data_IF_432377910756
#
_entry.id   IF_432377910756
#
_cell.length_a   1.000
_cell.length_b   1.000
_cell.length_c   1.000
_cell.angle_alpha   90.00
_cell.angle_beta   90.00
_cell.angle_gamma   90.00
#
_symmetry.space_group_name_H-M   'P 1'
#
loop_
_entity.id
_entity.type
_entity.pdbx_description
1 polymer ?
#
# COMPACT_ATOMS: atom_id res chain seq x y z
N UNK A 1 -6.58 17.47 -2.24
CA UNK A 1 -5.49 17.27 -2.51
C UNK A 1 -5.43 16.15 -3.68
N UNK A 2 -4.46 16.28 -4.86
CA UNK A 2 -4.83 15.22 -5.71
C UNK A 2 -3.90 13.96 -5.32
N UNK A 3 -4.19 12.72 -5.70
CA UNK A 3 -3.56 11.78 -5.60
C UNK A 3 -2.28 11.52 -6.25
N UNK A 4 -1.90 12.45 -7.03
CA UNK A 4 -0.33 13.18 -7.73
C UNK A 4 0.44 13.37 -7.03
N UNK A 5 -0.18 14.49 -6.15
CA UNK A 5 0.15 15.54 -5.22
C UNK A 5 0.65 14.54 -3.41
N UNK A 6 0.05 13.48 -3.23
CA UNK A 6 0.32 12.81 -2.08
C UNK A 6 1.19 12.04 -2.22
N UNK A 7 1.40 11.30 -3.54
CA UNK A 7 2.55 10.43 -3.89
C UNK A 7 3.60 11.37 -4.30
N UNK A 8 3.42 12.33 -4.79
CA UNK A 8 4.72 13.01 -4.72
C UNK A 8 5.65 13.36 -3.63
N UNK A 9 4.75 13.51 -2.56
CA UNK A 9 5.49 13.55 -1.02
C UNK A 9 6.01 12.83 -0.86
N UNK A 10 5.88 11.37 -0.93
CA UNK A 10 6.51 10.33 -0.82
C UNK A 10 8.02 9.91 -1.39
N UNK A 11 8.85 10.04 -1.06
CA UNK A 11 9.95 10.08 -1.87
C UNK A 11 11.03 8.59 -0.68
N UNK A 12 11.05 7.58 -1.77
CA UNK A 12 11.57 6.61 -1.52
C UNK A 12 12.94 6.59 -1.97
N UNK A 13 14.20 6.05 -1.56
CA UNK A 13 15.41 5.97 -2.05
C UNK A 13 15.38 4.59 -2.39
N UNK A 14 14.74 3.38 -1.79
CA UNK A 14 14.50 2.19 -1.86
C UNK A 14 13.35 1.37 -2.57
N UNK A 15 13.51 0.92 -3.75
CA UNK A 15 12.52 0.16 -4.17
C UNK A 15 11.43 -0.38 -3.62
N UNK A 16 9.89 0.10 -3.96
CA UNK A 16 8.41 -0.41 -3.16
C UNK A 16 8.44 -1.01 -3.69
N UNK A 17 8.05 -2.82 -3.06
CA UNK A 17 6.68 -3.16 -3.45
C UNK A 17 5.25 -2.86 -3.05
N UNK A 18 4.55 -2.62 -3.79
CA UNK A 18 3.40 -2.33 -3.28
C UNK A 18 1.97 -3.23 -3.49
N UNK A 19 0.92 -3.14 -2.76
CA UNK A 19 -0.60 -3.75 -2.86
C UNK A 19 -1.54 -2.20 -2.65
N UNK A 20 -2.53 -2.40 -3.80
CA UNK A 20 -3.40 -1.15 -3.66
C UNK A 20 -4.92 -1.93 -3.38
N UNK A 21 -5.33 -1.36 -2.53
CA UNK A 21 -6.74 -1.80 -2.39
C UNK A 21 -7.40 -0.97 -1.57
N UNK A 22 -8.99 -1.62 -0.97
CA UNK A 22 -9.51 -0.72 0.39
C UNK A 22 -9.26 -0.78 1.83
N UNK A 23 -8.72 -2.04 1.73
CA UNK A 23 -8.14 -2.60 3.08
C UNK A 23 -9.10 -2.22 4.31
N UNK A 24 -10.47 -2.12 4.09
CA UNK A 24 -11.28 -2.18 5.10
C UNK A 24 -11.87 -3.25 5.77
N UNK A 25 -11.75 -2.97 7.41
CA UNK A 25 -11.94 -3.92 8.18
C UNK A 25 -10.47 -5.12 8.01
N UNK A 26 -9.05 -4.70 6.87
CA UNK A 26 -8.23 -5.93 7.37
C UNK A 26 -8.23 -7.11 7.67
N UNK A 27 -9.23 -7.81 7.12
CA UNK A 27 -10.13 -9.49 7.11
C UNK A 27 -8.76 -9.86 6.62
N UNK A 28 -8.99 -11.55 7.21
CA UNK A 28 -8.03 -12.84 6.48
C UNK A 28 -7.48 -12.52 5.47
N UNK A 29 -8.42 -12.47 4.30
CA UNK A 29 -7.87 -12.00 2.83
C UNK A 29 -6.89 -10.98 2.50
N UNK A 30 -7.36 -10.14 3.61
CA UNK A 30 -6.36 -8.97 3.55
C UNK A 30 -4.86 -9.03 4.20
N UNK A 31 -4.84 -9.81 5.13
CA UNK A 31 -3.75 -10.19 5.66
C UNK A 31 -3.13 -11.07 4.87
N UNK A 32 -3.37 -11.41 4.14
CA UNK A 32 -2.81 -12.61 3.44
C UNK A 32 -2.01 -12.03 2.04
N UNK A 33 -2.74 -11.31 1.37
CA UNK A 33 -2.53 -9.86 0.38
C UNK A 33 -1.10 -9.44 1.03
N UNK A 34 -1.13 -8.74 2.41
CA UNK A 34 -0.07 -8.17 3.23
C UNK A 34 1.44 -9.09 3.47
N UNK A 35 0.42 -10.56 3.83
CA UNK A 35 1.47 -11.12 4.05
C UNK A 35 2.70 -11.58 2.85
N UNK A 36 1.67 -11.74 1.57
CA UNK A 36 2.57 -12.21 0.34
C UNK A 36 3.19 -10.73 -0.25
N UNK A 37 2.70 -9.45 0.15
CA UNK A 37 3.58 -8.31 -0.30
C UNK A 37 4.90 -8.21 0.83
N UNK A 38 4.79 -8.38 2.22
CA UNK A 38 6.17 -8.62 2.68
C UNK A 38 7.60 -9.36 2.00
N UNK A 39 6.78 -10.81 1.80
CA UNK A 39 7.37 -11.71 1.28
C UNK A 39 8.19 -11.46 0.57
N UNK A 40 7.41 -11.24 -0.46
CA UNK A 40 8.04 -10.59 -1.87
C UNK A 40 8.90 -9.29 -1.46
N UNK A 41 8.98 -8.25 -1.40
CA UNK A 41 9.41 -7.13 -0.45
C UNK A 41 11.06 -7.27 0.09
N UNK A 42 10.95 -8.28 0.83
CA UNK A 42 11.83 -9.00 1.67
C UNK A 42 12.85 -9.84 0.44
N UNK A 43 12.31 -10.72 -0.16
CA UNK A 43 12.76 -11.61 -1.51
C UNK A 43 13.81 -10.56 -1.83
N UNK A 44 13.58 -9.10 -2.37
CA UNK A 44 13.91 -8.85 -3.40
C UNK A 44 15.05 -7.71 -2.32
N UNK A 45 14.73 -7.52 -1.43
CA UNK A 45 15.62 -6.70 -0.42
C UNK A 45 14.66 -5.37 -0.69
N UNK A 46 14.23 -5.45 -1.26
CA UNK A 46 12.80 -3.95 -0.74
C UNK A 46 12.22 -3.38 -0.01
N UNK A 47 11.17 -1.95 0.14
CA UNK A 47 10.73 -2.31 1.35
C UNK A 47 9.07 -2.07 0.67
N UNK A 48 7.82 -2.62 1.81
CA UNK A 48 6.76 -3.00 1.21
C UNK A 48 5.63 -1.63 1.02
N UNK A 49 4.51 -1.46 0.72
CA UNK A 49 4.13 -0.50 0.81
C UNK A 49 2.77 -0.89 0.61
N UNK A 50 1.40 -0.21 1.04
CA UNK A 50 0.16 0.04 1.27
C UNK A 50 -0.76 1.10 0.68
N UNK A 51 -0.73 1.35 -0.49
CA UNK A 51 -1.55 2.45 -1.19
C UNK A 51 -3.37 1.95 -0.85
N UNK A 52 -3.99 2.82 0.35
CA UNK A 52 -5.32 2.73 0.42
C UNK A 52 -6.41 3.49 -0.11
N UNK A 53 -7.37 3.50 -0.25
CA UNK A 53 -8.40 4.80 -0.33
C UNK A 53 -9.54 5.02 0.81
N UNK A 54 -8.92 6.46 0.80
CA UNK A 54 -9.66 7.07 2.13
C UNK A 54 -11.40 7.44 1.23
N UNK A 55 -12.42 6.18 1.46
CA UNK A 55 -13.57 6.38 0.88
C UNK A 55 -14.74 7.47 2.20
N UNK A 56 -15.05 8.43 1.68
CA UNK A 56 -16.29 8.98 2.58
C UNK A 56 -16.90 9.79 0.71
N UNK A 57 -17.27 9.04 0.20
CA UNK A 57 -18.16 9.95 -0.57
C UNK A 57 -19.41 10.67 -0.31
N UNK A 58 -19.54 11.02 1.10
CA UNK A 58 -20.79 11.80 1.61
C UNK A 58 -19.95 13.23 2.20
N UNK A 59 -19.89 13.99 1.60
CA UNK A 59 -20.30 15.23 1.72
C UNK A 59 -20.39 15.99 0.58
#
# INVERSE_FOLDING_TARGET
MSVLEELARLHTTTPTVITVGMFDGVHRGHQYLIGCLKKEAAHLGHISGVITFTNHPRS
#
